data_IF_837048659640
#
_entry.id   IF_837048659640
#
_cell.length_a   1.000
_cell.length_b   1.000
_cell.length_c   1.000
_cell.angle_alpha   90.00
_cell.angle_beta   90.00
_cell.angle_gamma   90.00
#
_symmetry.space_group_name_H-M   'P 1'
#
loop_
_entity.id
_entity.type
_entity.pdbx_description
1 polymer ?
#
# COMPACT_ATOMS: atom_id res chain seq x y z
N UNK A 1 3.05 -15.20 -2.22
CA UNK A 1 2.38 -14.50 -1.31
C UNK A 1 1.12 -14.05 -1.72
N UNK A 2 0.60 -13.72 -0.45
CA UNK A 2 -0.75 -12.86 -0.81
C UNK A 2 -0.64 -11.44 -0.52
N UNK A 3 -0.65 -10.30 -1.17
CA UNK A 3 -0.39 -9.27 -1.01
C UNK A 3 -1.57 -8.33 -1.25
N UNK A 4 -2.01 -7.71 -0.38
CA UNK A 4 -2.96 -6.66 -0.08
C UNK A 4 -2.56 -5.42 -0.55
N UNK A 5 -2.88 -4.18 -1.34
CA UNK A 5 -2.79 -3.12 -1.60
C UNK A 5 -3.75 -2.17 -1.08
N UNK A 6 -3.53 -1.46 0.25
CA UNK A 6 -4.66 -0.62 0.51
C UNK A 6 -4.62 0.53 0.33
N UNK A 7 -5.37 1.08 -0.63
CA UNK A 7 -5.01 2.47 -1.64
C UNK A 7 -5.20 2.48 -3.43
N UNK A 8 -6.28 2.67 -3.73
CA UNK A 8 -6.91 3.00 -5.47
C UNK A 8 -5.75 3.97 -5.88
N UNK A 9 -4.84 4.92 -5.44
CA UNK A 9 -4.71 5.88 -5.73
C UNK A 9 -3.63 5.91 -7.28
N UNK A 10 -2.95 6.50 -7.59
CA UNK A 10 -1.58 6.00 -8.74
C UNK A 10 -0.73 5.18 -8.33
N UNK A 11 -0.34 5.29 -7.26
CA UNK A 11 0.57 5.28 -6.50
C UNK A 11 0.73 3.59 -6.49
N UNK A 12 -0.41 3.53 -5.65
CA UNK A 12 -1.00 2.07 -4.82
C UNK A 12 -1.04 0.78 -5.87
N UNK A 13 -2.44 1.68 -7.03
CA UNK A 13 -2.56 0.81 -8.33
C UNK A 13 -1.26 0.40 -8.80
N UNK A 14 -0.23 1.26 -9.30
CA UNK A 14 0.95 0.69 -9.51
C UNK A 14 2.02 -0.32 -9.04
N UNK A 15 1.76 -0.16 -8.03
CA UNK A 15 2.47 -0.91 -6.64
C UNK A 15 2.19 -2.09 -6.77
N UNK A 16 0.77 -2.17 -6.52
CA UNK A 16 -0.45 -3.58 -7.14
C UNK A 16 0.12 -4.35 -8.53
N UNK A 17 0.33 -3.53 -9.45
CA UNK A 17 0.33 -3.96 -10.58
C UNK A 17 1.54 -4.75 -10.57
N UNK A 18 2.69 -4.05 -10.21
CA UNK A 18 4.22 -4.53 -10.18
C UNK A 18 3.86 -5.47 -9.81
N UNK A 19 3.80 -6.13 -8.49
CA UNK A 19 3.67 -7.38 -7.46
C UNK A 19 2.41 -8.39 -8.38
N UNK A 20 1.76 -8.00 -9.11
CA UNK A 20 0.79 -8.83 -9.56
C UNK A 20 1.79 -9.41 -11.24
N UNK A 21 2.51 -8.67 -11.57
CA UNK A 21 3.52 -8.94 -12.71
C UNK A 21 4.90 -9.95 -12.36
N UNK A 22 5.12 -9.87 -11.01
CA UNK A 22 6.19 -10.73 -10.71
C UNK A 22 6.10 -12.23 -10.75
N UNK A 23 7.16 -13.10 -11.61
CA UNK A 23 7.19 -14.40 -11.56
C UNK A 23 7.16 -15.22 -10.75
N UNK A 24 7.23 -14.85 -9.85
CA UNK A 24 6.73 -15.68 -8.44
C UNK A 24 5.15 -15.79 -8.26
N UNK A 25 4.35 -15.51 -8.99
CA UNK A 25 2.87 -15.54 -9.08
C UNK A 25 2.17 -15.22 -7.62
N UNK A 26 2.30 -13.77 -7.33
CA UNK A 26 1.72 -13.61 -5.74
C UNK A 26 -0.28 -13.59 -6.27
N UNK A 27 -0.40 -13.52 -5.44
CA UNK A 27 -2.00 -13.13 -5.45
C UNK A 27 -2.21 -11.63 -5.02
N UNK A 28 -2.53 -10.64 -5.46
CA UNK A 28 -2.16 -9.15 -5.24
C UNK A 28 -3.95 -9.11 -5.27
N UNK A 29 -4.55 -8.47 -4.76
CA UNK A 29 -5.75 -7.10 -4.46
C UNK A 29 -5.26 -6.22 -4.17
N UNK A 30 -6.01 -5.50 -4.55
CA UNK A 30 -5.98 -4.10 -4.88
C UNK A 30 -7.20 -3.22 -3.83
N UNK A 31 -7.16 -2.66 -3.06
CA UNK A 31 -8.42 -1.86 -2.26
C UNK A 31 -8.68 -0.89 -2.35
N UNK A 32 -10.10 -0.63 -2.96
CA UNK A 32 -10.87 0.76 -2.81
C UNK A 32 -11.49 1.26 -1.80
N UNK A 33 -11.68 2.35 -1.32
CA UNK A 33 -12.80 2.38 -0.05
C UNK A 33 -13.94 3.37 -1.27
N UNK A 34 -14.19 3.53 -2.50
CA UNK A 34 -15.14 4.17 -3.42
C UNK A 34 -15.92 2.93 -3.94
N UNK A 35 -17.04 2.62 -3.78
CA UNK A 35 -17.74 1.51 -4.13
C UNK A 35 -17.57 1.82 -6.16
N UNK A 36 -17.96 3.04 -6.35
CA UNK A 36 -18.25 3.24 -7.71
C UNK A 36 -16.75 3.11 -8.42
N UNK A 37 -15.80 3.45 -7.20
CA UNK A 37 -14.17 2.96 -8.17
C UNK A 37 -14.12 1.71 -8.39
N UNK A 38 -14.33 0.89 -7.46
CA UNK A 38 -14.29 0.02 -7.30
C UNK A 38 -14.82 -1.06 -8.98
N UNK A 39 -16.07 -0.82 -8.48
CA UNK A 39 -17.16 -1.08 -9.75
C UNK A 39 -16.27 -1.14 -11.50
N UNK A 40 -15.86 0.37 -11.06
CA UNK A 40 -15.68 1.22 -12.40
C UNK A 40 -14.01 -0.28 -12.57
N UNK A 41 -13.11 0.21 -12.08
CA UNK A 41 -12.00 -1.20 -12.28
C UNK A 41 -12.08 -2.76 -12.62
N UNK A 42 -13.21 -2.82 -12.09
CA UNK A 42 -13.71 -4.16 -12.11
C UNK A 42 -14.46 -4.38 -13.70
N UNK A 43 -14.99 -3.41 -13.92
CA UNK A 43 -15.68 -3.29 -15.11
C UNK A 43 -14.67 -3.22 -16.46
N UNK A 44 -13.64 -2.41 -16.39
CA UNK A 44 -12.56 -1.71 -17.22
C UNK A 44 -11.66 -2.69 -17.55
N UNK A 45 -11.05 -3.22 -16.05
CA UNK A 45 -9.73 -3.96 -15.70
C UNK A 45 -8.39 -2.63 -15.85
N UNK A 46 -8.57 -1.61 -15.47
CA UNK A 46 -8.58 -0.23 -15.67
C UNK A 46 -8.43 0.69 -14.29
N UNK A 47 -7.45 1.48 -13.77
CA UNK A 47 -7.74 2.96 -13.04
C UNK A 47 -7.51 3.81 -13.98
N UNK A 48 -9.00 3.97 -14.73
CA UNK A 48 -8.82 5.63 -15.34
C UNK A 48 -9.13 6.92 -14.57
N UNK A 49 -8.95 6.58 -13.55
CA UNK A 49 -9.36 8.11 -12.90
C UNK A 49 -7.56 8.11 -12.13
N UNK A 50 -7.27 7.26 -11.80
CA UNK A 50 -5.64 7.48 -11.26
C UNK A 50 -4.45 6.87 -12.04
N UNK A 51 -4.68 6.10 -12.96
CA UNK A 51 -3.70 5.39 -13.70
C UNK A 51 -4.26 5.28 -15.13
N UNK A 52 -4.41 6.39 -15.74
CA UNK A 52 -5.03 6.17 -17.36
C UNK A 52 -4.44 5.37 -17.97
N UNK A 53 -4.93 4.74 -19.26
CA UNK A 53 -4.33 3.81 -20.26
C UNK A 53 -2.72 2.98 -20.09
N UNK A 54 -3.01 2.25 -18.83
CA UNK A 54 -2.67 1.36 -18.16
C UNK A 54 -3.49 -0.27 -18.00
N UNK A 55 -3.36 -1.29 -18.29
CA UNK A 55 -4.92 -2.51 -17.86
C UNK A 55 -3.89 -3.32 -16.95
N UNK A 56 -4.63 -3.68 -15.92
CA UNK A 56 -4.59 -4.36 -14.63
C UNK A 56 -4.35 -5.85 -15.34
N UNK A 57 -2.64 -6.40 -14.90
CA UNK A 57 -2.68 -7.54 -14.66
C UNK A 57 -3.74 -8.58 -14.51
N UNK A 58 -4.02 -9.67 -15.28
CA UNK A 58 -4.92 -10.80 -14.69
C UNK A 58 -4.68 -11.37 -13.73
N UNK A 59 -3.92 -11.29 -13.21
CA UNK A 59 -3.31 -11.86 -11.83
C UNK A 59 -3.89 -10.81 -10.65
N UNK A 60 -4.08 -9.65 -10.87
CA UNK A 60 -4.31 -8.38 -10.63
C UNK A 60 -6.43 -8.64 -9.42
N UNK A 61 -6.49 -9.32 -8.75
CA UNK A 61 -7.61 -8.88 -8.09
C UNK A 61 -8.05 -7.31 -7.55
N UNK A 62 -9.72 -7.18 -7.61
CA UNK A 62 -9.77 -5.62 -6.59
C UNK A 62 -11.17 -5.79 -5.99
N UNK A 63 -11.33 -5.18 -4.69
CA UNK A 63 -11.52 -5.51 -3.62
C UNK A 63 -12.03 -3.78 -2.96
N UNK A 64 -13.53 -4.24 -2.32
CA UNK A 64 -13.87 -3.23 -1.50
C UNK A 64 -14.09 -3.43 0.18
N UNK A 65 -13.84 -4.89 0.43
CA UNK A 65 -13.95 -5.05 1.43
C UNK A 65 -13.47 -4.87 2.85
N UNK A 66 -13.81 -4.91 3.61
CA UNK A 66 -13.30 -4.78 5.24
C UNK A 66 -11.94 -4.80 4.74
N UNK A 67 -10.80 -3.66 4.73
CA UNK A 67 -9.48 -3.99 5.13
C UNK A 67 -8.77 -4.41 5.99
N UNK A 68 -9.44 -4.81 6.94
CA UNK A 68 -8.98 -6.02 8.14
C UNK A 68 -9.11 -7.25 8.20
N UNK A 69 -10.12 -7.61 7.48
CA UNK A 69 -10.63 -9.22 7.30
C UNK A 69 -9.63 -9.39 5.64
N UNK A 70 -9.06 -8.43 4.44
CA UNK A 70 -8.39 -8.88 3.91
C UNK A 70 -6.97 -8.72 4.37
N UNK A 71 -6.69 -7.96 5.24
CA UNK A 71 -5.43 -8.24 5.71
C UNK A 71 -5.06 -9.14 6.93
N UNK A 72 -5.60 -9.71 7.50
CA UNK A 72 -5.53 -10.83 8.60
C UNK A 72 -5.49 -12.60 7.51
N UNK A 73 -6.11 -12.26 5.99
CA UNK A 73 -5.95 -13.14 5.16
C UNK A 73 -4.47 -13.25 4.29
N UNK A 74 -3.46 -12.33 4.66
CA UNK A 74 -2.32 -11.90 3.64
C UNK A 74 -1.06 -12.06 4.46
N UNK A 75 -0.24 -11.92 3.38
CA UNK A 75 1.28 -12.20 3.88
C UNK A 75 2.37 -11.17 3.97
N UNK A 76 2.07 -10.04 3.28
CA UNK A 76 2.04 -8.72 3.53
C UNK A 76 1.13 -7.64 2.78
N UNK A 77 0.86 -7.05 3.94
CA UNK A 77 0.07 -5.43 3.44
C UNK A 77 0.66 -4.12 3.04
N UNK A 78 0.28 -3.25 1.94
CA UNK A 78 0.88 -1.96 2.31
C UNK A 78 -0.20 -0.91 1.95
N UNK A 79 -0.10 0.03 2.79
CA UNK A 79 -0.58 0.90 3.24
C UNK A 79 -0.61 1.92 1.80
N UNK A 80 -1.10 2.63 1.03
CA UNK A 80 -1.28 3.15 -0.14
C UNK A 80 -1.95 4.32 0.22
N UNK A 81 -2.61 4.77 0.95
CA UNK A 81 -3.06 5.81 1.13
C UNK A 81 -2.32 7.34 1.64
N UNK A 82 -3.11 8.57 1.20
CA UNK A 82 -2.45 9.63 2.08
C UNK A 82 -2.21 9.94 3.32
N UNK A 83 -0.86 10.62 3.61
CA UNK A 83 -0.75 11.11 4.66
C UNK A 83 -1.97 10.90 5.92
N UNK A 84 -3.04 11.79 6.21
CA UNK A 84 -3.87 12.43 6.08
C UNK A 84 -5.05 11.17 6.52
N UNK A 85 -4.82 10.09 5.90
CA UNK A 85 -5.66 8.80 6.21
C UNK A 85 -4.99 7.61 6.90
N UNK A 86 -3.45 7.88 7.53
CA UNK A 86 -3.07 6.84 7.76
C UNK A 86 -3.18 5.89 9.02
N UNK A 87 -3.58 7.44 10.07
CA UNK A 87 -4.08 7.04 11.59
C UNK A 87 -5.33 5.77 11.50
N UNK A 88 -6.39 6.61 10.70
CA UNK A 88 -7.21 5.88 10.60
C UNK A 88 -7.47 4.14 9.58
N UNK A 89 -6.73 4.31 8.70
CA UNK A 89 -6.14 3.00 8.05
C UNK A 89 -5.41 2.33 9.15
N UNK A 90 -4.26 2.67 9.74
CA UNK A 90 -4.01 1.91 10.90
C UNK A 90 -4.67 1.25 12.41
N UNK A 91 -5.33 1.95 12.45
CA UNK A 91 -6.44 1.97 13.52
C UNK A 91 -7.25 0.77 13.36
N UNK A 92 -8.10 0.93 11.56
CA UNK A 92 -8.58 -0.36 11.33
C UNK A 92 -7.60 -1.75 10.94
N UNK A 93 -6.12 -1.34 11.22
CA UNK A 93 -5.63 -3.02 11.23
C UNK A 93 -5.03 -3.33 12.34
N UNK A 94 -5.75 -2.97 13.64
CA UNK A 94 -5.28 -3.77 14.70
C UNK A 94 -5.83 -4.97 14.80
N UNK A 95 -4.42 -5.54 15.28
CA UNK A 95 -5.08 -7.18 15.11
C UNK A 95 -4.91 -7.90 13.94
N UNK A 96 -3.96 -6.84 13.21
CA UNK A 96 -3.20 -7.79 12.20
C UNK A 96 -2.24 -8.19 12.38
N UNK A 97 -1.90 -9.34 12.18
CA UNK A 97 -0.42 -10.41 12.34
C UNK A 97 0.52 -10.28 11.37
N UNK A 98 -0.64 -10.05 10.05
CA UNK A 98 0.86 -10.14 8.80
C UNK A 98 1.65 -8.69 8.84
N UNK A 99 2.94 -8.55 8.39
CA UNK A 99 3.96 -7.67 7.83
C UNK A 99 2.91 -6.07 7.39
N UNK A 100 3.24 -5.48 7.81
CA UNK A 100 2.40 -3.91 7.14
C UNK A 100 3.73 -2.96 7.02
N UNK A 101 3.70 -2.44 5.63
CA UNK A 101 4.66 -1.43 5.39
C UNK A 101 3.33 -0.44 4.49
N UNK A 102 3.65 0.89 4.79
CA UNK A 102 3.36 1.99 4.27
C UNK A 102 3.95 3.39 3.28
N UNK A 103 3.70 3.59 2.33
CA UNK A 103 4.20 4.52 1.32
C UNK A 103 4.30 6.21 1.56
N UNK A 104 2.88 6.32 2.09
CA UNK A 104 2.72 8.42 2.55
C UNK A 104 4.21 8.60 3.17
N UNK A 105 4.29 9.84 2.80
CA UNK A 105 5.26 10.84 3.41
C UNK A 105 5.00 12.16 3.45
N UNK A 106 5.54 13.13 4.78
CA UNK A 106 5.50 13.98 4.70
C UNK A 106 4.88 13.57 6.72
N UNK A 107 4.10 14.53 7.22
CA UNK A 107 3.33 14.53 8.86
C UNK A 107 2.09 14.71 8.56
N UNK A 108 1.31 13.88 9.93
CA UNK A 108 0.37 14.13 10.00
C UNK A 108 -0.25 15.68 10.66
N UNK A 109 -1.46 16.27 9.93
CA UNK A 109 -1.75 17.66 9.78
C UNK A 109 -1.98 17.93 11.78
N UNK A 110 -1.64 18.79 12.20
CA UNK A 110 -1.81 19.14 13.52
C UNK A 110 -2.99 19.78 14.01
N UNK A 111 -3.99 19.36 14.50
CA UNK A 111 -5.21 20.28 14.92
C UNK A 111 -4.81 21.81 15.63
N UNK A 112 -5.64 22.88 14.89
CA UNK A 112 -5.91 23.82 15.01
C UNK A 112 -6.00 23.76 16.98
N UNK A 113 -6.00 23.71 17.50
CA UNK A 113 -5.95 23.80 19.03
C UNK A 113 -4.23 23.45 19.87
N UNK A 114 -3.56 22.63 18.89
CA UNK A 114 -2.24 22.34 18.97
C UNK A 114 -1.17 23.06 18.26
N UNK A 115 -1.46 24.46 18.02
CA UNK A 115 -0.85 25.43 17.15
C UNK A 115 0.81 25.64 17.86
N UNK A 116 0.74 24.55 18.65
CA UNK A 116 2.60 24.46 19.40
C UNK A 116 3.26 23.53 18.95
N UNK A 117 2.84 22.57 18.17
CA UNK A 117 2.76 21.18 18.39
C UNK A 117 3.69 20.49 17.01
N UNK A 118 4.28 20.32 16.38
CA UNK A 118 4.62 19.86 15.61
C UNK A 118 4.28 18.31 14.76
N UNK A 119 3.46 18.11 13.44
CA UNK A 119 2.77 16.90 12.57
C UNK A 119 3.67 15.87 13.42
N UNK A 120 3.50 14.74 13.11
CA UNK A 120 3.99 13.27 13.47
C UNK A 120 4.18 12.73 12.06
N UNK A 121 5.51 12.13 12.14
CA UNK A 121 5.69 11.11 10.91
C UNK A 121 4.72 9.70 11.46
N UNK A 122 5.02 9.59 10.25
CA UNK A 122 4.06 8.11 9.95
C UNK A 122 4.24 6.92 10.64
N UNK A 123 6.00 6.90 11.22
CA UNK A 123 6.10 5.70 12.27
C UNK A 123 5.25 6.08 13.54
N UNK A 124 5.62 7.51 13.97
CA UNK A 124 4.99 8.20 15.24
C UNK A 124 3.28 7.83 15.67
N UNK A 125 2.79 8.35 14.15
CA UNK A 125 1.81 8.15 14.36
C UNK A 125 1.36 6.29 13.79
N UNK A 126 2.36 5.41 13.62
CA UNK A 126 1.80 4.05 13.74
C UNK A 126 2.13 3.73 15.20
N UNK A 127 3.08 4.60 16.14
CA UNK A 127 3.36 4.07 17.89
C UNK A 127 2.05 4.29 18.29
N UNK A 128 1.50 5.42 18.08
CA UNK A 128 0.19 5.96 18.88
C UNK A 128 -1.12 5.22 18.20
N UNK A 129 -1.16 4.64 17.37
CA UNK A 129 -2.21 4.35 16.94
C UNK A 129 -2.37 2.75 16.54
N UNK A 130 -1.24 1.89 16.41
CA UNK A 130 -1.18 0.74 16.55
C UNK A 130 -0.03 -0.24 16.87
N UNK A 131 0.59 0.34 18.11
CA UNK A 131 2.47 0.01 18.36
C UNK A 131 2.38 -1.49 18.03
N UNK A 132 1.34 -2.49 18.06
CA UNK A 132 1.71 -3.90 18.26
C UNK A 132 1.99 -4.49 16.69
N UNK A 133 1.43 -3.46 15.47
CA UNK A 133 1.99 -4.04 14.07
C UNK A 133 3.46 -3.88 14.16
N UNK A 134 3.58 -5.16 13.12
CA UNK A 134 4.98 -5.54 12.62
C UNK A 134 4.71 -4.39 11.70
N UNK A 135 4.99 -3.23 11.73
CA UNK A 135 5.31 -2.27 10.89
C UNK A 135 6.35 -1.73 10.02
N UNK A 136 6.78 -1.29 8.71
CA UNK A 136 8.22 -0.66 8.22
C UNK A 136 7.35 0.17 7.14
N UNK A 137 8.38 1.11 6.27
CA UNK A 137 7.89 1.82 5.06
C UNK A 137 8.74 1.24 4.21
N UNK A 138 8.07 1.72 2.61
CA UNK A 138 8.40 1.32 1.56
C UNK A 138 8.63 2.66 0.87
N UNK A 139 9.35 3.14 0.49
CA UNK A 139 9.50 4.76 -0.06
C UNK A 139 10.65 4.30 -1.51
N UNK A 140 10.85 5.33 -2.32
CA UNK A 140 12.06 5.32 -3.69
C UNK A 140 11.21 6.70 -4.85
N UNK A 141 12.78 6.73 -4.94
CA UNK A 141 12.41 8.34 -6.32
C UNK A 141 11.96 7.63 -7.65
N UNK A 142 10.35 7.07 -7.29
CA UNK A 142 9.90 6.30 -8.38
C UNK A 142 8.22 6.87 -8.79
N UNK A 143 7.55 6.91 -10.76
CA UNK A 143 6.91 7.68 -10.82
C UNK A 143 6.06 6.48 -10.77
N UNK A 144 4.45 6.81 -10.30
CA UNK A 144 3.85 5.33 -10.60
C UNK A 144 3.16 4.71 -12.34
N UNK A 145 3.80 5.89 -13.38
CA UNK A 145 3.46 5.26 -14.47
C UNK A 145 4.25 4.65 -14.79
N UNK A 146 5.67 4.71 -14.61
CA UNK A 146 6.65 4.14 -15.31
C UNK A 146 6.83 2.79 -14.24
N UNK A 147 6.49 2.42 -13.17
CA UNK A 147 6.15 1.09 -12.44
C UNK A 147 5.36 0.45 -12.87
N UNK A 148 3.76 1.03 -13.00
CA UNK A 148 3.01 0.80 -13.91
C UNK A 148 3.24 0.07 -15.32
N UNK A 149 4.05 0.69 -16.11
CA UNK A 149 4.52 0.35 -17.58
C UNK A 149 5.80 -0.81 -17.53
N UNK A 150 6.17 -1.08 -15.68
CA UNK A 150 7.39 -1.87 -15.80
C UNK A 150 8.75 -1.97 -16.26
N UNK A 151 8.69 -0.24 -16.16
CA UNK A 151 10.28 0.32 -15.90
C UNK A 151 11.16 -0.13 -15.14
N UNK A 152 12.50 -0.28 -14.88
CA UNK A 152 12.69 -0.52 -13.93
C UNK A 152 12.92 0.71 -12.84
N UNK A 153 13.02 0.31 -11.58
CA UNK A 153 12.66 0.73 -10.29
C UNK A 153 13.40 0.99 -9.41
N UNK A 154 13.85 2.24 -8.37
CA UNK A 154 14.40 1.61 -6.94
C UNK A 154 13.69 1.66 -5.89
N UNK A 155 13.43 0.92 -5.26
CA UNK A 155 12.56 1.28 -3.95
C UNK A 155 13.48 0.90 -2.99
N UNK A 156 13.52 1.32 -1.64
CA UNK A 156 13.93 1.02 -0.41
C UNK A 156 12.43 0.28 0.62
N UNK A 157 12.93 -0.39 0.87
CA UNK A 157 12.67 -1.12 2.31
C UNK A 157 12.94 -0.77 3.76
N UNK A 158 12.36 -0.15 4.71
CA UNK A 158 12.87 0.12 6.14
C UNK A 158 11.81 0.05 6.69
N UNK A 159 12.74 -1.16 7.77
CA UNK A 159 12.18 -1.86 9.23
C UNK A 159 12.51 -2.08 10.16
N UNK A 160 11.99 -1.77 11.59
CA UNK A 160 13.34 -2.49 12.37
C UNK A 160 12.96 -4.39 12.50
N UNK A 161 11.97 -4.80 11.71
CA UNK A 161 11.84 -5.94 11.84
C UNK A 161 11.86 -6.85 10.76
N UNK A 162 12.52 -7.41 10.48
CA UNK A 162 13.33 -8.23 9.12
C UNK A 162 12.25 -8.96 8.18
N UNK A 163 10.88 -9.60 9.17
CA UNK A 163 9.87 -9.99 8.62
C UNK A 163 9.00 -9.11 7.23
N UNK A 164 9.43 -7.65 7.79
CA UNK A 164 8.49 -6.85 6.85
C UNK A 164 10.10 -6.48 5.40
N UNK A 165 10.78 -6.21 6.02
CA UNK A 165 11.78 -5.81 4.93
C UNK A 165 12.28 -6.94 3.74
N UNK A 166 12.17 -8.31 4.07
CA UNK A 166 12.03 -9.60 3.62
C UNK A 166 10.81 -9.66 2.99
N UNK A 167 9.67 -9.72 3.26
CA UNK A 167 8.49 -9.55 2.59
C UNK A 167 8.57 -8.55 1.45
N UNK A 168 8.69 -7.04 1.83
CA UNK A 168 8.94 -6.00 0.38
C UNK A 168 10.10 -6.57 -0.40
N UNK A 169 11.19 -6.88 -0.32
CA UNK A 169 11.75 -7.45 -1.07
C UNK A 169 11.29 -9.04 -1.59
N UNK A 170 10.74 -9.61 -1.17
CA UNK A 170 10.27 -10.95 -2.07
C UNK A 170 9.29 -10.41 -2.66
N UNK A 171 8.21 -9.22 -2.35
CA UNK A 171 7.30 -8.47 -3.45
C UNK A 171 7.64 -7.96 -4.98
N UNK A 172 8.60 -7.32 -4.76
CA UNK A 172 9.14 -6.24 -5.92
C UNK A 172 10.64 -6.66 -6.66
N UNK A 173 11.05 -7.56 -5.77
CA UNK A 173 12.88 -7.67 -6.22
C UNK A 173 12.43 -8.44 -7.56
N UNK A 174 12.45 -7.86 -8.53
CA UNK A 174 12.83 -8.67 -9.78
C UNK A 174 14.47 -8.89 -10.26
N UNK A 175 15.14 -9.84 -10.50
CA UNK A 175 15.91 -9.87 -11.27
C UNK A 175 16.36 -8.76 -12.61
N UNK A 176 17.22 -7.80 -12.62
CA UNK A 176 17.26 -6.72 -13.74
C UNK A 176 18.10 -7.40 -15.06
#
# INVERSE_FOLDING_TARGET
MKIVVLGAGAWGTALAMGAARQTGGHAVTLWARDGQQVADMLARRQNARYLPGVDFPAALAVSGADPLVLARAADLVIVATPMAALRSMLLALRGCTAPVAWLCKGFEAVAPADSGSFGLLAHEVCAQAAPDLIAGVLSGPSFAQEVARGQPTALVAASRHASVRDALVAAFHSPS
#
